data_IF_433707105351
#
_entry.id   IF_433707105351
#
_cell.length_a   1.000
_cell.length_b   1.000
_cell.length_c   1.000
_cell.angle_alpha   90.00
_cell.angle_beta   90.00
_cell.angle_gamma   90.00
#
_symmetry.space_group_name_H-M   'P 1'
#
loop_
_entity.id
_entity.type
_entity.pdbx_description
1 polymer ?
#
# COMPACT_ATOMS: atom_id res chain seq x y z
N UNK A 1 -7.81 -11.93 -7.43
CA UNK A 1 -6.50 -11.26 -6.95
C UNK A 1 -6.20 -10.57 -8.05
N UNK A 2 -5.08 -9.51 -7.55
CA UNK A 2 -4.44 -8.88 -8.53
C UNK A 2 -3.31 -8.21 -7.76
N UNK A 3 -2.36 -8.68 -8.40
CA UNK A 3 -0.91 -8.10 -7.99
C UNK A 3 -0.07 -7.36 -9.21
N UNK A 4 1.00 -6.60 -8.48
CA UNK A 4 1.65 -5.57 -9.25
C UNK A 4 3.08 -5.59 -8.90
N UNK A 5 4.03 -5.71 -10.05
CA UNK A 5 5.47 -5.89 -9.36
C UNK A 5 5.98 -4.61 -10.52
N UNK A 6 7.24 -3.97 -9.70
CA UNK A 6 7.87 -3.36 -10.02
C UNK A 6 9.06 -3.00 -9.48
N UNK A 7 10.06 -3.11 -10.89
CA UNK A 7 11.79 -2.97 -10.05
C UNK A 7 12.06 -1.42 -9.98
N UNK A 8 12.26 -1.48 -8.80
CA UNK A 8 12.42 -0.34 -7.98
C UNK A 8 13.97 0.19 -8.32
N UNK A 9 15.40 -0.71 -7.87
CA UNK A 9 16.42 -0.52 -8.98
C UNK A 9 16.72 0.11 -9.78
N UNK A 10 15.97 -0.50 -10.97
CA UNK A 10 16.30 0.42 -12.19
C UNK A 10 15.09 0.83 -12.78
N UNK A 11 14.30 2.06 -12.12
CA UNK A 11 13.87 2.93 -12.45
C UNK A 11 13.47 3.17 -13.82
N UNK A 12 14.45 3.54 -14.33
CA UNK A 12 14.82 3.41 -15.93
C UNK A 12 15.06 2.68 -16.87
N UNK A 13 14.49 1.09 -16.67
CA UNK A 13 14.06 0.01 -17.21
C UNK A 13 12.49 0.07 -17.02
N UNK A 14 11.83 0.43 -15.88
CA UNK A 14 10.23 0.75 -15.68
C UNK A 14 9.63 -0.52 -15.97
N UNK A 15 9.75 -1.64 -16.40
CA UNK A 15 8.59 -3.00 -16.30
C UNK A 15 7.88 -2.78 -15.15
N UNK A 16 6.65 -2.53 -15.71
CA UNK A 16 5.41 -2.35 -14.03
C UNK A 16 4.41 -3.70 -15.21
N UNK A 17 4.58 -4.51 -14.34
CA UNK A 17 3.66 -6.19 -14.26
C UNK A 17 2.69 -6.06 -13.73
N UNK A 18 1.39 -6.32 -14.05
CA UNK A 18 0.26 -5.96 -13.84
C UNK A 18 -0.39 -8.04 -13.74
N UNK A 19 -0.60 -8.48 -12.86
CA UNK A 19 -0.90 -10.02 -12.80
C UNK A 19 -2.32 -10.19 -12.20
N UNK A 20 -3.38 -10.08 -12.81
CA UNK A 20 -4.83 -10.59 -11.84
C UNK A 20 -4.85 -12.04 -12.75
N UNK A 21 -5.41 -12.49 -11.66
CA UNK A 21 -5.52 -14.34 -11.37
C UNK A 21 -6.88 -14.59 -10.65
N UNK A 22 -7.29 -15.22 -10.98
CA UNK A 22 -8.61 -16.51 -10.07
C UNK A 22 -8.45 -17.35 -8.82
N UNK A 23 -8.22 -17.12 -7.81
CA UNK A 23 -7.77 -17.72 -6.51
C UNK A 23 -8.84 -17.38 -5.63
N UNK A 24 -8.87 -19.00 -4.03
CA UNK A 24 -9.64 -18.57 -3.46
C UNK A 24 -9.45 -17.94 -2.55
N UNK A 25 -10.52 -16.87 -1.69
CA UNK A 25 -10.09 -15.83 -0.99
C UNK A 25 -9.25 -16.21 0.76
N UNK A 26 -8.98 -17.47 0.51
CA UNK A 26 -8.64 -17.82 1.88
C UNK A 26 -7.15 -18.29 1.39
N UNK A 27 -7.06 -18.73 0.03
CA UNK A 27 -5.82 -19.14 0.14
C UNK A 27 -4.95 -18.49 -2.03
N UNK A 28 -4.70 -17.74 -1.91
CA UNK A 28 -3.79 -16.91 -3.18
C UNK A 28 -2.32 -17.63 -3.60
N UNK A 29 -2.48 -18.75 -2.92
CA UNK A 29 -0.87 -19.20 -3.35
C UNK A 29 -0.74 -20.74 -4.04
N UNK A 30 -0.15 -21.16 -5.37
CA UNK A 30 -0.57 -22.12 -6.04
C UNK A 30 0.36 -21.80 -7.19
N UNK A 31 -0.07 -22.50 -8.07
CA UNK A 31 0.35 -22.68 -9.53
C UNK A 31 -0.84 -22.02 -10.38
N UNK A 32 -0.86 -21.53 -11.53
CA UNK A 32 -1.81 -20.82 -11.88
C UNK A 32 -1.16 -20.49 -13.60
N UNK A 33 -2.01 -20.73 -14.32
CA UNK A 33 -2.15 -21.14 -15.91
C UNK A 33 -2.84 -19.71 -16.55
N UNK A 34 -2.79 -19.63 -18.06
CA UNK A 34 -3.74 -18.48 -18.44
C UNK A 34 -5.22 -19.23 -18.12
N UNK A 35 -5.92 -20.50 -17.53
CA UNK A 35 -6.94 -20.68 -17.43
C UNK A 35 -7.60 -19.78 -16.17
N UNK A 36 -6.69 -19.59 -15.38
CA UNK A 36 -7.46 -19.18 -14.18
C UNK A 36 -6.43 -17.58 -13.98
N UNK A 37 -6.13 -17.09 -15.32
CA UNK A 37 -5.88 -15.69 -14.90
C UNK A 37 -6.85 -14.59 -16.20
N UNK A 38 -7.19 -13.33 -15.76
CA UNK A 38 -7.47 -12.49 -16.07
C UNK A 38 -6.91 -11.87 -16.75
N UNK A 39 -6.26 -12.40 -18.32
CA UNK A 39 -5.71 -11.96 -19.66
C UNK A 39 -6.19 -10.70 -19.57
N UNK A 40 -7.74 -10.22 -19.65
CA UNK A 40 -8.12 -8.90 -20.63
C UNK A 40 -7.95 -7.72 -19.37
N UNK A 41 -7.16 -7.95 -17.93
CA UNK A 41 -6.95 -7.38 -16.87
C UNK A 41 -5.48 -7.55 -16.72
N UNK A 42 -4.60 -8.28 -17.08
CA UNK A 42 -3.51 -8.92 -17.05
C UNK A 42 -2.23 -8.25 -17.86
N UNK A 43 -1.53 -7.38 -17.83
CA UNK A 43 -0.56 -6.74 -18.84
C UNK A 43 1.01 -6.15 -18.15
N UNK A 44 1.80 -6.07 -18.78
CA UNK A 44 3.13 -5.73 -18.64
C UNK A 44 3.33 -3.95 -19.10
N UNK A 45 4.11 -2.64 -18.80
CA UNK A 45 4.80 -2.12 -19.77
C UNK A 45 6.15 -1.90 -19.55
N UNK A 46 6.52 -1.51 -20.53
CA UNK A 46 7.49 -1.96 -21.05
C UNK A 46 8.40 -0.71 -21.08
N UNK A 47 9.84 -0.93 -20.83
CA UNK A 47 10.52 0.95 -20.20
C UNK A 47 10.38 1.48 -21.05
N UNK A 48 10.03 1.36 -22.68
CA UNK A 48 10.13 2.08 -23.62
C UNK A 48 8.38 2.49 -23.81
N UNK A 49 7.72 2.41 -22.79
CA UNK A 49 6.32 2.76 -22.79
C UNK A 49 5.02 2.21 -23.30
N UNK A 50 5.29 0.80 -24.21
CA UNK A 50 4.42 0.12 -24.50
C UNK A 50 4.11 -0.71 -23.56
N UNK A 51 2.73 -1.33 -23.86
CA UNK A 51 1.90 -2.59 -23.37
C UNK A 51 2.01 -3.49 -23.92
N UNK A 52 2.26 -4.24 -23.45
CA UNK A 52 2.19 -5.75 -23.54
C UNK A 52 1.51 -6.57 -22.89
N UNK A 53 0.09 -7.35 -23.43
CA UNK A 53 -0.92 -7.94 -23.12
C UNK A 53 -0.04 -9.46 -23.05
N UNK A 54 -0.72 -10.66 -22.45
CA UNK A 54 -0.34 -11.53 -22.29
C UNK A 54 -1.19 -12.69 -23.15
N UNK A 55 -0.46 -13.91 -23.46
CA UNK A 55 -1.10 -14.69 -24.52
C UNK A 55 -0.99 -16.26 -23.80
N UNK A 56 0.28 -15.77 -23.14
CA UNK A 56 0.41 -17.50 -21.88
C UNK A 56 0.08 -17.02 -20.98
N UNK A 57 0.78 -17.56 -19.95
CA UNK A 57 1.04 -17.67 -18.57
C UNK A 57 1.46 -18.98 -17.69
N UNK A 58 2.40 -19.03 -17.22
CA UNK A 58 2.55 -20.07 -15.90
C UNK A 58 3.54 -19.23 -15.28
N UNK A 59 2.33 -19.32 -13.98
CA UNK A 59 2.77 -18.72 -12.46
C UNK A 59 2.81 -19.52 -11.26
N UNK A 60 3.84 -19.18 -10.57
CA UNK A 60 4.01 -20.01 -9.04
C UNK A 60 3.56 -18.69 -8.18
N UNK A 61 2.76 -18.89 -6.81
CA UNK A 61 2.81 -17.81 -5.89
C UNK A 61 3.33 -18.48 -4.77
N UNK A 62 4.15 -18.63 -3.94
CA UNK A 62 4.35 -18.88 -2.56
C UNK A 62 4.69 -18.28 -1.75
N UNK A 63 4.09 -18.35 -0.35
CA UNK A 63 4.15 -17.94 1.17
C UNK A 63 5.28 -18.43 1.75
N UNK A 64 6.04 -17.89 2.33
CA UNK A 64 7.28 -18.42 3.20
C UNK A 64 7.48 -17.21 4.37
N UNK A 65 7.20 -17.91 5.52
CA UNK A 65 7.62 -17.03 6.58
C UNK A 65 9.09 -17.17 7.06
N UNK A 66 9.36 -15.73 6.82
CA UNK A 66 10.79 -15.38 7.22
C UNK A 66 11.67 -14.80 8.51
N UNK A 67 10.35 -14.79 9.44
CA UNK A 67 11.12 -14.69 10.37
C UNK A 67 9.87 -14.46 11.54
N UNK A 68 10.03 -13.17 12.63
CA UNK A 68 8.63 -13.80 13.59
C UNK A 68 7.86 -12.30 13.20
N UNK A 69 6.66 -12.90 12.50
CA UNK A 69 5.67 -11.48 12.02
C UNK A 69 6.39 -11.02 10.42
N UNK A 70 6.92 -11.59 10.04
CA UNK A 70 7.47 -11.32 8.49
C UNK A 70 6.79 -12.72 7.57
N UNK A 71 5.81 -12.51 6.51
CA UNK A 71 5.78 -13.28 5.63
C UNK A 71 6.60 -12.77 4.25
N UNK A 72 6.71 -13.50 3.46
CA UNK A 72 7.34 -13.55 1.81
C UNK A 72 6.16 -14.04 1.25
N UNK A 73 5.60 -12.99 0.06
CA UNK A 73 5.09 -13.74 -0.83
C UNK A 73 6.17 -13.59 -2.12
N UNK A 74 6.19 -14.83 -2.72
CA UNK A 74 7.18 -15.32 -3.93
C UNK A 74 5.94 -15.15 -5.12
N UNK A 75 6.41 -14.42 -6.05
CA UNK A 75 5.87 -14.62 -7.57
C UNK A 75 7.18 -15.04 -8.52
N UNK A 76 7.16 -16.44 -9.11
CA UNK A 76 7.60 -16.97 -10.33
C UNK A 76 6.52 -16.70 -11.20
N UNK A 77 6.79 -15.90 -12.74
CA UNK A 77 6.42 -16.30 -13.43
C UNK A 77 7.08 -16.70 -14.66
N UNK A 78 6.29 -17.16 -16.05
CA UNK A 78 6.89 -17.16 -17.07
C UNK A 78 6.01 -16.72 -18.13
N UNK A 79 5.79 -15.52 -19.15
CA UNK A 79 5.30 -15.08 -19.87
C UNK A 79 5.54 -15.29 -20.95
N UNK A 80 4.42 -15.26 -21.60
CA UNK A 80 4.40 -15.30 -23.41
C UNK A 80 3.75 -13.71 -24.04
N UNK A 81 4.63 -12.95 -23.87
CA UNK A 81 3.42 -11.31 -24.49
C UNK A 81 2.90 -11.27 -25.82
N UNK A 82 1.96 -10.72 -26.28
CA UNK A 82 1.43 -10.46 -27.34
C UNK A 82 2.53 -10.04 -28.43
N UNK A 83 3.50 -10.15 -28.09
CA UNK A 83 4.87 -9.27 -28.82
C UNK A 83 5.67 -10.11 -29.39
N UNK A 84 5.41 -11.35 -28.78
CA UNK A 84 5.88 -12.99 -29.06
C UNK A 84 7.56 -12.95 -28.44
N UNK A 85 7.58 -12.07 -27.37
CA UNK A 85 8.71 -11.98 -26.21
C UNK A 85 8.20 -13.09 -24.97
N UNK A 86 9.06 -13.77 -24.64
CA UNK A 86 9.15 -14.40 -23.33
C UNK A 86 9.66 -14.12 -22.11
N UNK A 87 9.18 -13.44 -21.35
CA UNK A 87 9.20 -12.84 -19.97
C UNK A 87 9.63 -14.06 -18.84
N UNK A 88 10.79 -13.71 -18.26
CA UNK A 88 10.74 -14.33 -16.75
C UNK A 88 10.89 -12.89 -15.61
N UNK A 89 9.69 -13.39 -14.19
CA UNK A 89 9.29 -12.30 -13.09
C UNK A 89 9.70 -13.11 -12.50
N UNK A 90 10.68 -12.62 -11.70
CA UNK A 90 10.88 -13.27 -10.14
C UNK A 90 10.15 -11.74 -9.09
N UNK A 91 9.32 -11.61 -8.31
CA UNK A 91 8.82 -11.02 -7.57
C UNK A 91 9.00 -11.10 -6.17
N UNK A 92 9.39 -10.71 -4.92
CA UNK A 92 9.39 -10.83 -3.60
C UNK A 92 8.58 -9.46 -2.65
N UNK A 93 7.49 -10.19 -2.01
CA UNK A 93 6.56 -8.88 -1.43
C UNK A 93 6.83 -8.93 -0.15
N UNK A 94 7.40 -8.69 0.91
CA UNK A 94 7.39 -8.77 2.11
C UNK A 94 5.88 -8.33 2.84
N UNK A 95 5.04 -9.39 3.62
CA UNK A 95 4.24 -8.99 4.05
C UNK A 95 4.29 -8.80 6.03
N UNK A 96 4.22 -7.45 6.74
CA UNK A 96 4.35 -8.02 8.34
C UNK A 96 2.90 -8.14 9.00
N UNK A 97 2.92 -9.08 9.42
CA UNK A 97 1.68 -9.42 10.33
C UNK A 97 2.25 -8.78 11.72
N UNK A 98 1.48 -7.75 12.31
CA UNK A 98 2.19 -7.19 13.15
C UNK A 98 1.56 -8.18 14.69
N UNK A 99 2.88 -8.20 15.39
CA UNK A 99 2.52 -8.90 17.11
C UNK A 99 1.67 -7.69 17.93
N UNK A 100 1.77 -6.45 17.50
CA UNK A 100 1.62 -5.38 19.07
C UNK A 100 0.75 -4.43 17.99
N UNK A 101 -0.33 -4.03 18.55
CA UNK A 101 -1.47 -2.93 17.91
C UNK A 101 -1.03 -1.32 19.08
N UNK A 102 -0.74 -0.31 18.70
CA UNK A 102 -0.41 0.66 19.29
C UNK A 102 -1.67 1.63 18.96
N UNK A 103 -2.49 2.33 19.26
CA UNK A 103 -3.67 3.07 19.73
C UNK A 103 -3.47 5.04 19.96
N UNK A 104 -3.89 5.48 19.28
CA UNK A 104 -3.71 6.83 20.13
C UNK A 104 -4.43 7.87 19.09
N UNK A 105 -4.87 9.01 20.45
CA UNK A 105 -5.15 10.39 19.39
C UNK A 105 -4.60 11.12 19.61
N UNK A 106 -4.39 11.81 18.65
CA UNK A 106 -3.89 13.51 18.37
C UNK A 106 -4.91 14.44 18.07
N UNK A 107 -4.52 15.41 19.36
CA UNK A 107 -5.63 16.46 19.08
C UNK A 107 -4.73 17.36 18.13
N UNK A 108 -5.78 18.52 17.98
CA UNK A 108 -4.87 20.11 17.51
C UNK A 108 -4.49 19.81 16.36
N UNK A 109 -4.45 18.94 15.63
CA UNK A 109 -4.03 19.00 14.37
C UNK A 109 -3.59 19.76 13.35
N UNK A 110 -2.67 20.36 12.95
CA UNK A 110 -2.59 21.24 11.52
C UNK A 110 -3.21 20.14 10.50
N UNK A 111 -4.52 20.49 9.71
CA UNK A 111 -4.53 20.59 8.34
C UNK A 111 -4.56 20.90 7.51
N UNK A 112 -3.93 20.40 6.52
CA UNK A 112 -3.65 21.50 5.28
C UNK A 112 -3.89 20.32 4.02
N UNK A 113 -4.34 21.39 2.77
CA UNK A 113 -5.21 20.50 1.85
C UNK A 113 -4.60 21.36 0.61
N UNK A 114 -3.30 20.29 -0.31
CA UNK A 114 -2.76 20.69 -1.30
C UNK A 114 -3.50 20.56 -2.82
N UNK A 115 -4.75 21.48 -3.19
CA UNK A 115 -5.37 21.35 -4.09
C UNK A 115 -4.73 20.97 -5.65
N UNK A 116 -3.54 21.67 -5.61
CA UNK A 116 -3.10 20.96 -6.80
C UNK A 116 -2.77 19.45 -7.09
N UNK A 117 -2.42 18.78 -6.25
CA UNK A 117 -1.50 17.54 -5.54
C UNK A 117 -2.21 16.51 -4.75
N UNK A 118 -3.59 17.06 -4.99
CA UNK A 118 -4.90 16.40 -3.79
C UNK A 118 -4.33 15.33 -2.95
N UNK A 119 -3.56 15.69 -2.07
CA UNK A 119 -3.11 16.25 -0.56
C UNK A 119 -3.85 16.51 0.39
N UNK A 120 -3.57 15.46 1.51
CA UNK A 120 -4.38 16.29 2.98
C UNK A 120 -2.77 15.88 4.06
N UNK A 121 -1.90 16.86 4.33
CA UNK A 121 -1.01 16.85 5.38
C UNK A 121 -1.80 16.92 6.46
N UNK A 122 -1.36 15.89 7.42
CA UNK A 122 -2.21 16.03 9.01
C UNK A 122 -0.47 16.52 9.42
N UNK A 123 -0.38 17.52 9.85
CA UNK A 123 0.54 17.53 10.88
C UNK A 123 0.39 17.32 12.47
N UNK A 124 0.74 16.48 13.91
CA UNK A 124 0.99 16.68 15.08
C UNK A 124 1.28 15.59 16.06
N UNK A 125 1.29 16.01 17.26
CA UNK A 125 1.67 15.13 17.64
C UNK A 125 1.44 15.21 19.23
N UNK A 126 1.76 14.02 20.23
CA UNK A 126 0.93 14.47 21.76
C UNK A 126 2.64 13.80 22.68
N UNK A 127 2.32 13.49 23.75
CA UNK A 127 3.60 12.91 24.67
C UNK A 127 4.58 11.68 23.90
N UNK A 128 4.13 10.81 23.12
CA UNK A 128 4.57 9.85 22.93
C UNK A 128 4.66 9.48 21.42
N UNK A 129 4.13 10.78 20.75
CA UNK A 129 4.42 10.74 19.12
C UNK A 129 4.27 11.93 17.75
N UNK A 130 5.32 12.21 17.26
CA UNK A 130 5.22 13.13 16.48
C UNK A 130 4.77 12.92 14.88
N UNK A 131 3.68 12.76 14.26
CA UNK A 131 3.33 12.41 13.19
C UNK A 131 2.88 13.29 11.97
N UNK A 132 3.90 13.35 11.01
CA UNK A 132 3.19 14.16 9.27
C UNK A 132 2.87 13.13 8.57
N UNK A 133 1.88 13.19 8.38
CA UNK A 133 1.02 12.28 7.62
C UNK A 133 0.49 12.70 6.13
N UNK A 134 1.28 12.02 5.00
CA UNK A 134 0.24 12.61 3.63
C UNK A 134 -0.25 11.82 3.02
N UNK A 135 -1.78 11.94 3.34
CA UNK A 135 -3.06 11.28 2.38
C UNK A 135 -3.20 11.91 1.39
N UNK A 136 -3.17 10.79 0.09
CA UNK A 136 -3.86 11.29 -1.12
C UNK A 136 -5.31 11.21 -1.16
N UNK A 137 -6.31 12.29 -1.46
CA UNK A 137 -7.60 11.66 -1.52
C UNK A 137 -7.91 12.76 -2.77
N UNK A 138 -8.55 12.17 -3.65
CA UNK A 138 -9.31 12.93 -4.97
C UNK A 138 -9.87 13.67 -4.40
N UNK A 139 -11.40 12.79 -3.26
CA UNK A 139 -12.45 13.34 -3.14
C UNK A 139 -12.28 12.61 -1.66
N UNK A 140 -12.60 13.45 -0.31
CA UNK A 140 -13.22 13.26 0.77
C UNK A 140 -14.32 12.46 1.00
N UNK A 141 -14.23 10.86 0.55
CA UNK A 141 -15.37 10.05 1.06
C UNK A 141 -15.38 9.70 2.55
N UNK A 142 -16.51 9.78 2.93
CA UNK A 142 -16.70 9.14 4.44
C UNK A 142 -16.35 7.67 4.99
N UNK A 143 -16.40 6.99 3.92
CA UNK A 143 -16.09 5.49 3.60
C UNK A 143 -15.37 4.87 2.55
N UNK A 144 -14.19 5.30 2.47
CA UNK A 144 -13.69 5.00 1.42
C UNK A 144 -11.89 5.17 2.16
N UNK A 145 -10.95 4.09 1.90
CA UNK A 145 -9.73 4.11 2.33
C UNK A 145 -8.87 4.93 1.62
N UNK A 146 -8.06 5.75 1.96
CA UNK A 146 -7.04 6.51 0.96
C UNK A 146 -5.99 6.31 0.82
N UNK A 147 -5.19 6.16 -0.26
CA UNK A 147 -3.91 5.76 -0.20
C UNK A 147 -3.07 7.26 0.41
N UNK A 148 -2.07 6.61 0.89
CA UNK A 148 -0.93 7.58 2.01
C UNK A 148 0.21 7.51 1.21
N UNK A 149 1.00 8.38 1.33
CA UNK A 149 2.43 8.85 0.64
C UNK A 149 3.61 8.45 1.55
N UNK A 150 3.61 7.22 1.74
CA UNK A 150 4.88 6.97 2.91
C UNK A 150 6.01 7.45 2.83
N UNK A 151 6.59 7.37 1.49
CA UNK A 151 7.94 8.49 1.13
C UNK A 151 7.53 9.92 1.67
N UNK A 152 6.76 10.09 1.60
CA UNK A 152 6.89 11.68 2.02
C UNK A 152 5.96 11.93 3.35
N UNK A 153 5.86 10.64 4.28
CA UNK A 153 5.13 10.95 5.67
C UNK A 153 6.56 10.36 6.69
N UNK A 154 6.72 11.18 7.73
CA UNK A 154 7.01 11.18 8.88
C UNK A 154 6.70 10.67 9.82
N UNK A 155 7.31 9.58 10.73
CA UNK A 155 6.37 8.89 11.69
C UNK A 155 7.48 8.81 12.96
N UNK A 156 7.52 9.26 14.20
CA UNK A 156 8.08 8.96 15.22
C UNK A 156 7.26 8.77 16.21
N UNK A 157 7.66 7.28 17.08
CA UNK A 157 6.68 7.17 17.91
C UNK A 157 7.91 7.09 19.77
N UNK A 158 7.84 7.43 21.09
CA UNK A 158 8.86 7.27 22.02
C UNK A 158 10.00 7.94 21.47
N UNK A 159 10.38 8.67 20.59
CA UNK A 159 11.34 9.68 20.34
C UNK A 159 12.40 8.70 19.06
N UNK A 160 11.74 8.02 18.86
CA UNK A 160 12.33 7.10 17.54
C UNK A 160 11.70 7.20 16.20
N UNK A 161 12.64 7.59 15.50
CA UNK A 161 11.68 7.91 13.94
C UNK A 161 11.92 6.19 13.38
N UNK A 162 10.60 6.27 12.74
CA UNK A 162 9.82 4.71 12.45
C UNK A 162 9.45 4.95 10.67
N UNK A 163 9.96 4.02 9.64
CA UNK A 163 8.95 4.21 8.77
C UNK A 163 8.04 3.95 8.62
N UNK A 164 7.10 3.56 7.90
CA UNK A 164 6.10 3.42 7.40
C UNK A 164 6.24 2.41 6.59
N UNK A 165 5.76 0.82 6.54
CA UNK A 165 5.79 -0.10 5.68
C UNK A 165 5.02 -0.66 4.85
N UNK A 166 3.48 -0.47 5.78
CA UNK A 166 2.53 -0.88 5.16
C UNK A 166 0.80 0.14 5.50
N UNK A 167 0.26 0.54 4.83
CA UNK A 167 -1.30 1.22 4.97
C UNK A 167 -2.18 0.61 5.07
N UNK A 168 -3.19 0.75 5.83
CA UNK A 168 -4.10 -0.90 6.28
C UNK A 168 -5.41 0.12 5.39
N UNK A 169 -5.21 1.25 6.29
CA UNK A 169 -6.14 1.91 5.99
C UNK A 169 -5.91 3.75 6.19
N UNK A 170 -6.29 4.81 5.71
CA UNK A 170 -6.42 6.19 5.96
C UNK A 170 -7.63 6.80 5.55
N UNK A 171 -8.94 6.75 6.43
CA UNK A 171 -9.75 7.05 5.91
C UNK A 171 -10.11 8.80 7.04
N UNK A 172 -10.74 9.76 6.21
CA UNK A 172 -10.74 11.25 6.60
C UNK A 172 -12.12 11.32 6.60
N UNK A 173 -12.71 11.79 8.02
CA UNK A 173 -14.28 12.37 7.48
C UNK A 173 -14.27 13.80 8.40
N UNK A 174 -15.20 14.50 8.18
CA UNK A 174 -15.83 15.72 8.62
C UNK A 174 -17.05 15.42 10.10
N UNK A 175 -16.94 15.20 11.61
CA UNK A 175 -17.51 14.91 12.20
C UNK A 175 -18.09 15.64 13.61
N UNK A 176 -18.49 15.67 14.37
CA UNK A 176 -18.28 16.71 15.54
C UNK A 176 -18.02 16.28 16.47
N UNK A 177 -16.54 16.63 16.96
CA UNK A 177 -15.92 15.80 18.24
C UNK A 177 -15.61 17.19 19.41
N UNK A 178 -16.13 16.53 20.60
CA UNK A 178 -16.13 17.66 21.66
C UNK A 178 -17.09 18.88 21.16
N UNK A 179 -18.41 18.47 20.74
CA UNK A 179 -19.29 20.19 20.26
C UNK A 179 -18.43 21.05 19.20
N UNK A 180 -16.91 20.37 18.54
CA UNK A 180 -16.67 21.29 17.72
C UNK A 180 -16.67 20.52 16.38
N UNK A 181 -17.38 21.04 15.25
CA UNK A 181 -16.81 20.34 13.72
C UNK A 181 -15.97 20.45 13.72
N UNK A 182 -14.99 19.16 13.10
CA UNK A 182 -13.45 18.73 13.22
C UNK A 182 -13.45 17.40 11.86
N UNK A 183 -12.20 17.85 11.10
CA UNK A 183 -11.37 16.78 10.65
C UNK A 183 -10.89 15.79 11.05
N UNK A 184 -11.52 14.52 10.93
CA UNK A 184 -11.09 13.27 11.94
C UNK A 184 -10.57 12.26 10.67
N UNK A 185 -9.14 12.12 10.51
CA UNK A 185 -8.52 11.44 10.09
C UNK A 185 -8.18 10.18 11.34
N UNK A 186 -8.83 9.02 11.03
CA UNK A 186 -8.35 7.67 11.21
C UNK A 186 -7.47 6.56 9.88
N UNK A 187 -6.02 6.69 10.65
CA UNK A 187 -4.73 5.95 10.32
C UNK A 187 -4.48 4.80 10.93
N UNK A 188 -4.17 3.91 9.59
CA UNK A 188 -3.84 2.07 10.21
C UNK A 188 -2.64 2.27 9.65
N UNK A 189 -1.43 1.78 10.11
CA UNK A 189 -0.67 1.43 9.44
C UNK A 189 0.35 0.47 10.38
N UNK A 190 1.80 0.07 9.35
CA UNK A 190 2.38 -0.65 9.87
C UNK A 190 3.75 -0.32 10.14
N UNK A 191 4.74 -0.33 10.93
CA UNK A 191 5.88 0.21 10.83
C UNK A 191 7.45 -0.75 10.46
N UNK A 192 8.47 0.04 10.75
CA UNK A 192 9.93 -0.81 11.05
C UNK A 192 9.62 -1.60 12.09
N UNK A 193 9.19 -1.44 13.64
CA UNK A 193 9.46 -1.90 14.20
C UNK A 193 8.39 -3.57 14.25
N UNK A 194 7.29 -3.33 13.26
CA UNK A 194 6.31 -4.05 13.03
C UNK A 194 5.16 -4.76 13.68
N UNK A 195 5.08 -2.69 14.28
CA UNK A 195 3.97 -2.75 15.46
C UNK A 195 2.98 -1.87 14.43
N UNK A 196 1.70 -2.07 14.80
CA UNK A 196 0.88 -1.24 13.43
C UNK A 196 0.46 -0.31 14.11
N UNK A 197 0.07 0.79 14.21
CA UNK A 197 -0.42 1.72 14.45
C UNK A 197 -1.24 2.59 13.89
N UNK A 198 -2.36 2.61 14.76
CA UNK A 198 -4.14 3.10 15.00
C UNK A 198 -4.09 4.66 15.45
N UNK A 199 -3.83 5.72 14.68
CA UNK A 199 -3.97 6.88 14.60
C UNK A 199 -5.07 7.65 14.64
N UNK A 200 -5.26 7.97 15.15
CA UNK A 200 -6.85 8.93 15.29
C UNK A 200 -6.20 10.88 15.41
N UNK A 201 -6.34 11.24 14.32
CA UNK A 201 -5.59 12.75 14.22
C UNK A 201 -7.14 13.91 14.13
N UNK A 202 -7.09 14.53 15.00
CA UNK A 202 -8.44 15.48 14.90
C UNK A 202 -7.99 16.95 14.61
N UNK A 203 -8.10 17.84 13.83
CA UNK A 203 -7.78 18.96 13.36
C UNK A 203 -9.78 20.03 13.43
N UNK A 204 -10.02 20.47 14.07
CA UNK A 204 -10.92 21.39 14.07
C UNK A 204 -11.08 22.53 13.19
N UNK A 205 -12.29 22.42 12.66
CA UNK A 205 -12.59 23.40 11.55
C UNK A 205 -12.63 24.59 11.69
#
# INVERSE_FOLDING_TARGET
>A
MSMSCMDFDKPEFGYIVKLDYFAPADNYCGTFTEENMDLAYSYMFTSDGQTVTYTDVDMTVTQVSVGKNMTQVIVNATILGSNGVTYQINCVHEMIDPAEKVQTTIKDVVLTFNADEYYFSLAGKNDVMDAYLMVRSNRVKADHTNSMDRMNSQFIYNGQALSIMSVESAIITAEEVDNVLSYVANVTFVSTDTVEYIVTMVSPL
#
